data_IF_709591048962
#
_entry.id   IF_709591048962
#
_cell.length_a   1.000
_cell.length_b   1.000
_cell.length_c   1.000
_cell.angle_alpha   90.00
_cell.angle_beta   90.00
_cell.angle_gamma   90.00
#
_symmetry.space_group_name_H-M   'P 1'
#
loop_
_entity.id
_entity.type
_entity.pdbx_description
1 polymer ?
#
# COMPACT_ATOMS: atom_id res chain seq x y z
N UNK A 1 6.29 29.54 -22.70
CA UNK A 1 5.64 28.23 -23.11
C UNK A 1 4.73 27.47 -22.64
N UNK A 2 5.97 27.19 -21.25
CA UNK A 2 5.56 26.25 -20.19
C UNK A 2 4.52 26.69 -19.19
N UNK A 3 4.76 28.20 -18.86
CA UNK A 3 4.08 28.45 -17.64
C UNK A 3 2.87 29.09 -18.82
N UNK A 4 2.23 29.39 -19.59
CA UNK A 4 0.98 29.78 -20.45
C UNK A 4 0.48 29.04 -20.67
N UNK A 5 0.69 27.28 -20.71
CA UNK A 5 0.63 26.14 -21.10
C UNK A 5 -0.51 25.87 -19.79
N UNK A 6 0.65 25.79 -18.58
CA UNK A 6 -0.14 25.33 -17.43
C UNK A 6 -0.91 26.45 -16.67
N UNK A 7 -0.81 27.71 -17.38
CA UNK A 7 -1.95 28.49 -16.66
C UNK A 7 -3.47 27.91 -17.10
N UNK A 8 -3.47 28.11 -18.33
CA UNK A 8 -4.45 27.58 -19.61
C UNK A 8 -5.34 25.83 -18.76
N UNK A 9 -4.02 25.00 -18.82
CA UNK A 9 -4.81 23.65 -18.05
C UNK A 9 -5.55 23.84 -16.50
N UNK A 10 -5.17 24.92 -16.02
CA UNK A 10 -5.37 25.43 -14.24
C UNK A 10 -6.88 26.00 -14.54
N UNK A 11 -7.03 27.18 -15.25
CA UNK A 11 -8.14 27.59 -15.82
C UNK A 11 -9.52 26.82 -16.30
N UNK A 12 -8.94 25.69 -16.70
CA UNK A 12 -9.96 24.59 -17.40
C UNK A 12 -10.16 23.70 -16.36
N UNK A 13 -9.50 23.79 -14.92
CA UNK A 13 -9.90 23.12 -14.01
C UNK A 13 -10.98 23.40 -13.14
N UNK A 14 -11.89 22.89 -12.78
CA UNK A 14 -12.66 22.54 -11.26
C UNK A 14 -12.17 23.01 -10.53
N UNK A 15 -12.35 23.74 -9.55
CA UNK A 15 -11.56 24.62 -8.48
C UNK A 15 -12.08 23.58 -7.54
N UNK A 16 -13.60 23.44 -7.21
CA UNK A 16 -14.01 22.67 -6.36
C UNK A 16 -13.87 21.36 -6.33
N UNK A 17 -13.73 20.66 -7.34
CA UNK A 17 -12.80 19.28 -7.31
C UNK A 17 -11.94 19.12 -7.11
N UNK A 18 -10.69 20.65 -7.34
CA UNK A 18 -9.51 20.42 -6.74
C UNK A 18 -9.41 20.30 -5.68
N UNK A 19 -10.01 21.26 -4.84
CA UNK A 19 -9.97 21.06 -3.32
C UNK A 19 -10.43 19.55 -2.83
N UNK A 20 -11.35 19.24 -3.56
CA UNK A 20 -12.43 17.63 -2.85
C UNK A 20 -11.04 16.48 -3.43
N UNK A 21 -10.28 16.71 -4.26
CA UNK A 21 -9.22 15.56 -4.95
C UNK A 21 -7.29 16.14 -5.06
N UNK A 22 -7.27 17.46 -3.79
CA UNK A 22 -6.14 17.08 -3.59
C UNK A 22 -5.11 16.18 -3.15
N UNK A 23 -3.60 16.13 -3.70
CA UNK A 23 -3.17 15.38 -3.29
C UNK A 23 -1.93 15.53 -2.40
N UNK A 24 -2.31 14.86 -1.11
CA UNK A 24 -1.24 15.51 0.01
C UNK A 24 0.18 14.79 0.07
N UNK A 25 0.23 14.05 -1.11
CA UNK A 25 1.46 12.93 -0.83
C UNK A 25 2.79 13.84 -1.21
N UNK A 26 3.23 14.91 -1.15
CA UNK A 26 3.70 16.06 -1.89
C UNK A 26 4.29 16.80 -0.43
N UNK A 27 3.07 16.69 -0.14
CA UNK A 27 3.48 17.94 1.53
C UNK A 27 4.18 17.36 2.64
N UNK A 28 3.79 17.46 4.13
CA UNK A 28 4.27 17.24 5.43
C UNK A 28 4.20 15.82 5.79
N UNK A 29 5.18 14.74 5.60
CA UNK A 29 5.10 13.77 6.23
C UNK A 29 5.03 13.62 7.65
N UNK A 30 3.95 13.07 8.09
CA UNK A 30 3.30 13.41 9.92
C UNK A 30 4.68 12.97 10.83
N UNK A 31 4.76 13.69 11.69
CA UNK A 31 6.26 13.74 12.19
C UNK A 31 6.09 12.26 14.08
N UNK A 32 3.94 12.77 14.12
CA UNK A 32 3.85 12.00 15.35
C UNK A 32 2.77 11.18 14.66
N UNK A 33 2.57 9.97 15.74
CA UNK A 33 0.85 9.29 15.55
C UNK A 33 -0.05 10.07 15.29
N UNK A 34 -0.68 11.20 16.35
CA UNK A 34 -1.55 12.19 16.38
C UNK A 34 -1.69 12.76 14.77
N UNK A 35 -0.32 12.85 14.35
CA UNK A 35 -0.66 13.59 12.90
C UNK A 35 -0.99 12.44 12.14
N UNK A 36 -1.06 11.11 11.96
CA UNK A 36 -0.72 10.19 10.98
C UNK A 36 -2.67 10.65 10.50
N UNK A 37 -3.06 10.19 9.16
CA UNK A 37 -4.35 11.32 8.56
C UNK A 37 -4.62 9.99 7.63
N UNK A 38 -5.72 9.80 7.28
CA UNK A 38 -7.01 9.05 6.36
C UNK A 38 -7.09 9.83 5.55
N UNK A 39 -6.90 10.15 3.96
CA UNK A 39 -8.39 10.74 3.08
C UNK A 39 -8.94 9.60 2.63
N UNK A 40 -10.16 9.89 2.49
CA UNK A 40 -11.01 8.88 1.98
C UNK A 40 -11.74 9.69 0.50
N UNK A 41 -11.96 8.76 -0.51
CA UNK A 41 -12.49 9.62 -1.60
C UNK A 41 -13.68 8.41 -1.80
N UNK A 42 -14.63 8.74 -3.31
CA UNK A 42 -15.35 8.00 -3.61
C UNK A 42 -15.48 6.48 -3.44
N UNK A 43 -13.98 6.22 -4.09
CA UNK A 43 -13.86 4.25 -4.73
C UNK A 43 -12.76 4.18 -3.69
N UNK A 44 -11.90 4.62 -2.43
CA UNK A 44 -10.59 4.08 -1.75
C UNK A 44 -10.47 4.94 -0.89
N UNK A 45 -9.49 4.88 0.16
CA UNK A 45 -9.47 5.49 1.09
C UNK A 45 -7.47 5.40 0.73
N UNK A 46 -6.80 6.73 1.77
CA UNK A 46 -5.33 6.56 1.35
C UNK A 46 -4.83 7.45 3.03
N UNK A 47 -4.43 6.16 3.52
CA UNK A 47 -3.50 6.37 4.83
C UNK A 47 -2.48 6.66 4.69
N UNK A 48 -1.25 8.08 5.47
CA UNK A 48 -0.39 8.20 5.43
C UNK A 48 -0.26 8.12 6.98
N UNK A 49 0.99 7.55 7.00
CA UNK A 49 1.87 7.11 8.57
C UNK A 49 2.49 8.14 9.32
N UNK A 50 3.14 8.17 10.04
CA UNK A 50 4.33 8.80 10.52
C UNK A 50 5.76 8.60 9.89
N UNK A 51 6.86 9.27 9.97
CA UNK A 51 8.22 8.50 9.91
C UNK A 51 8.64 7.43 10.71
N UNK A 52 9.40 6.78 10.10
CA UNK A 52 10.36 5.48 10.91
C UNK A 52 11.38 5.83 10.86
N UNK A 53 12.61 5.41 11.51
CA UNK A 53 14.19 5.37 10.96
C UNK A 53 14.18 3.60 10.26
N UNK A 54 13.94 2.57 11.13
CA UNK A 54 13.47 1.12 10.63
C UNK A 54 12.45 0.73 9.68
N UNK A 55 12.44 0.80 8.13
CA UNK A 55 11.47 0.30 7.15
C UNK A 55 10.55 -1.33 7.67
N UNK A 56 11.36 -2.10 8.74
CA UNK A 56 10.94 -3.03 9.08
C UNK A 56 9.91 -2.59 10.27
N UNK A 57 10.35 -2.26 11.32
CA UNK A 57 9.40 -1.17 11.97
C UNK A 57 7.63 -1.59 11.39
N UNK A 58 7.44 -0.64 10.18
CA UNK A 58 6.57 -0.35 9.89
C UNK A 58 5.56 -1.50 9.79
N UNK A 59 5.97 -2.45 9.22
CA UNK A 59 4.67 -4.00 9.13
C UNK A 59 4.54 -4.35 10.44
N UNK A 60 5.49 -4.04 11.64
CA UNK A 60 4.98 -4.15 12.97
C UNK A 60 4.28 -3.59 13.56
N UNK A 61 3.74 -2.46 12.80
CA UNK A 61 2.94 -1.49 13.47
C UNK A 61 1.11 -2.25 13.26
N UNK A 62 0.46 -2.25 14.70
CA UNK A 62 -1.16 -2.62 14.31
C UNK A 62 -1.46 -1.78 13.40
N UNK A 63 -1.35 -0.56 13.55
CA UNK A 63 -2.35 0.85 12.74
C UNK A 63 -2.24 0.46 11.56
N UNK A 64 -0.74 0.33 10.72
CA UNK A 64 -0.73 -0.14 9.33
C UNK A 64 -1.59 -1.47 9.08
N UNK A 65 -1.03 -2.30 9.78
CA UNK A 65 -1.42 -3.66 9.40
C UNK A 65 -3.50 -4.13 9.58
N UNK A 66 -4.14 -3.00 10.33
CA UNK A 66 -5.35 -2.74 10.67
C UNK A 66 -5.90 -2.16 9.27
N UNK A 67 -6.89 -2.86 8.95
CA UNK A 67 -7.90 -2.85 8.14
C UNK A 67 -8.84 -2.62 8.19
N UNK A 68 -9.36 -0.96 7.68
CA UNK A 68 -11.00 -0.64 8.44
C UNK A 68 -11.75 -0.34 7.19
N UNK A 69 -12.84 -0.71 6.70
CA UNK A 69 -13.52 -0.26 5.84
C UNK A 69 -13.96 1.35 5.95
N UNK A 70 -13.59 1.73 4.68
CA UNK A 70 -13.71 3.40 4.53
C UNK A 70 -15.23 4.01 4.61
N UNK A 71 -15.98 3.20 4.07
CA UNK A 71 -17.28 3.51 3.78
C UNK A 71 -18.21 3.54 5.24
N UNK A 72 -18.07 2.07 6.17
CA UNK A 72 -18.41 2.19 7.30
C UNK A 72 -17.40 2.60 9.03
N UNK A 73 -16.21 2.36 8.43
CA UNK A 73 -15.28 2.81 9.58
C UNK A 73 -15.35 1.50 10.65
N UNK A 74 -15.88 0.36 10.08
CA UNK A 74 -15.52 -0.74 10.85
C UNK A 74 -14.29 -1.64 10.02
N UNK A 75 -13.53 -2.15 11.65
CA UNK A 75 -12.33 -3.08 10.98
C UNK A 75 -12.55 -4.50 10.38
N UNK A 76 -12.53 -4.80 9.10
CA UNK A 76 -12.85 -5.22 8.56
C UNK A 76 -11.54 -7.27 9.06
N UNK A 77 -12.07 -8.21 8.56
CA UNK A 77 -11.35 -9.65 8.04
C UNK A 77 -10.86 -9.49 6.90
N UNK A 78 -9.24 -9.69 7.04
CA UNK A 78 -8.45 -10.02 6.14
C UNK A 78 -8.42 -11.39 5.45
N UNK A 79 -9.09 -11.74 4.04
CA UNK A 79 -8.97 -13.14 3.31
C UNK A 79 -8.12 -13.56 3.00
N UNK A 80 -7.13 -12.81 2.49
CA UNK A 80 -6.01 -12.21 2.23
C UNK A 80 -4.80 -11.45 3.60
N UNK A 81 -3.78 -11.98 3.94
CA UNK A 81 -2.93 -11.27 4.84
C UNK A 81 -2.18 -10.59 4.39
N UNK A 82 -1.53 -9.58 4.87
CA UNK A 82 -0.74 -8.86 4.11
C UNK A 82 0.39 -9.64 3.80
N UNK A 83 0.78 -9.41 2.63
CA UNK A 83 1.96 -10.31 2.13
C UNK A 83 2.92 -9.38 1.70
N UNK A 84 4.38 -9.21 1.29
CA UNK A 84 5.02 -8.47 0.17
C UNK A 84 5.17 -8.97 -1.29
N UNK A 85 5.04 -8.25 -2.08
CA UNK A 85 5.05 -8.80 -3.65
C UNK A 85 6.81 -8.38 -4.02
N UNK A 86 7.27 -7.32 -3.47
CA UNK A 86 9.01 -6.80 -3.00
C UNK A 86 9.06 -6.16 -2.12
N UNK A 87 9.99 -5.73 -1.97
CA UNK A 87 10.85 -4.89 -0.50
C UNK A 87 9.74 -4.06 -0.35
N UNK A 88 9.26 -3.09 -1.34
CA UNK A 88 8.62 -1.75 -0.78
C UNK A 88 6.85 -2.20 -0.86
N UNK A 89 6.73 -2.96 -1.10
CA UNK A 89 4.93 -3.03 -2.23
C UNK A 89 4.23 -4.55 -0.83
N UNK A 90 3.22 -4.04 -0.43
CA UNK A 90 2.93 -5.63 0.12
C UNK A 90 1.20 -5.21 -0.51
N UNK A 91 0.56 -6.38 -0.36
CA UNK A 91 -0.67 -6.51 -0.39
C UNK A 91 -1.53 -7.10 0.17
N UNK A 92 -3.10 -7.33 0.30
CA UNK A 92 -3.85 -7.99 0.87
C UNK A 92 -5.29 -7.78 0.16
N UNK A 93 -6.31 -8.58 1.05
CA UNK A 93 -7.57 -8.67 0.19
C UNK A 93 -8.70 -8.90 1.39
N UNK A 94 -9.93 -7.98 1.93
CA UNK A 94 -10.37 -7.53 3.44
C UNK A 94 -11.54 -7.88 2.55
N UNK A 95 -12.38 -8.09 3.41
CA UNK A 95 -14.13 -7.88 3.23
C UNK A 95 -14.89 -7.34 4.20
N UNK A 96 -15.83 -6.50 3.85
CA UNK A 96 -16.42 -5.83 4.83
C UNK A 96 -18.26 -6.67 4.37
N UNK A 97 -18.78 -7.12 5.72
CA UNK A 97 -20.13 -7.64 5.38
C UNK A 97 -21.11 -6.31 4.69
N UNK A 98 -20.89 -5.44 4.86
CA UNK A 98 -22.36 -4.48 4.25
C UNK A 98 -21.14 -4.09 2.72
N UNK A 99 -20.15 -3.42 2.15
CA UNK A 99 -19.50 -3.14 1.54
C UNK A 99 -18.86 -3.77 0.64
N UNK A 100 -18.62 -5.21 0.90
CA UNK A 100 -17.93 -6.17 0.08
C UNK A 100 -16.51 -6.85 0.32
N UNK A 101 -16.06 -6.29 -0.89
CA UNK A 101 -14.64 -7.06 -1.04
C UNK A 101 -13.43 -5.27 -1.50
N UNK A 102 -12.61 -5.82 -0.63
CA UNK A 102 -11.31 -4.46 -0.35
C UNK A 102 -10.01 -5.39 -0.74
N UNK A 103 -9.81 -4.31 -2.09
CA UNK A 103 -7.72 -4.81 -2.12
C UNK A 103 -7.50 -3.80 -1.22
N UNK A 104 -6.02 -4.17 -0.49
CA UNK A 104 -5.27 -3.37 0.87
C UNK A 104 -3.95 -3.26 -0.32
N UNK A 105 -3.15 -2.00 0.19
CA UNK A 105 -1.94 -1.52 -0.84
C UNK A 105 -1.09 -0.83 -0.08
N UNK A 106 -0.24 -1.40 0.49
CA UNK A 106 1.51 -0.58 1.12
C UNK A 106 2.00 -0.54 0.48
N UNK A 107 2.56 0.56 0.11
CA UNK A 107 4.12 1.20 -0.29
C UNK A 107 5.01 2.06 0.77
N UNK A 108 6.12 1.91 0.40
CA UNK A 108 7.09 2.13 1.47
C UNK A 108 8.16 3.40 0.84
N UNK A 109 7.75 4.76 1.37
CA UNK A 109 8.45 5.87 0.62
C UNK A 109 9.46 6.34 1.94
N UNK A 110 10.87 6.82 1.44
CA UNK A 110 11.91 7.25 1.79
C UNK A 110 11.95 9.03 1.74
N UNK A 111 11.87 9.46 2.81
CA UNK A 111 11.76 10.70 2.87
C UNK A 111 13.43 11.51 2.52
N UNK A 112 13.49 12.72 3.01
CA UNK A 112 15.19 13.08 2.15
C UNK A 112 15.63 12.74 3.67
N UNK A 113 14.90 13.36 4.70
CA UNK A 113 15.61 12.72 6.55
C UNK A 113 15.90 11.84 6.26
N UNK A 114 16.28 10.44 5.53
CA UNK A 114 16.22 8.99 5.58
C UNK A 114 15.48 8.38 6.60
N UNK A 115 14.03 8.90 6.55
CA UNK A 115 12.65 8.43 7.38
C UNK A 115 12.00 7.76 6.36
N UNK A 116 11.67 6.69 7.10
CA UNK A 116 10.36 5.83 5.98
C UNK A 116 8.91 5.88 6.09
N UNK A 117 8.22 5.66 5.71
CA UNK A 117 6.67 6.28 5.79
C UNK A 117 5.63 5.34 4.84
N UNK A 118 4.52 4.76 5.32
CA UNK A 118 3.89 4.01 4.65
C UNK A 118 2.60 5.05 4.10
N UNK A 119 2.49 4.63 3.13
CA UNK A 119 1.41 4.41 2.10
C UNK A 119 0.61 3.74 1.87
N UNK A 120 -0.72 3.27 2.83
CA UNK A 120 -1.48 2.58 2.57
C UNK A 120 -3.05 3.22 2.10
N UNK A 121 -2.90 2.29 1.15
CA UNK A 121 -4.68 2.62 0.38
C UNK A 121 -5.32 1.33 0.09
N UNK A 122 -6.39 1.68 0.63
CA UNK A 122 -7.71 0.19 0.58
C UNK A 122 -8.98 0.78 -0.87
N UNK A 123 -8.81 0.08 -1.18
CA UNK A 123 -9.39 -0.03 -2.60
C UNK A 123 -10.40 -0.68 -2.61
N UNK A 124 -12.26 -0.20 -2.90
CA UNK A 124 -13.21 -1.32 -3.28
C UNK A 124 -13.40 -2.20 -4.47
N UNK A 125 -13.12 -3.57 -4.26
CA UNK A 125 -12.88 -4.55 -5.66
C UNK A 125 -14.04 -5.52 -5.65
N UNK A 126 -13.82 -5.97 -6.97
CA UNK A 126 -14.64 -7.17 -7.23
C UNK A 126 -13.35 -8.41 -7.35
N UNK A 127 -14.10 -9.45 -7.53
CA UNK A 127 -13.38 -10.88 -7.69
C UNK A 127 -12.62 -10.88 -8.44
N UNK A 128 -12.57 -9.76 -9.99
CA UNK A 128 -11.41 -10.24 -10.52
C UNK A 128 -9.77 -9.32 -9.84
N UNK A 129 -10.46 -8.32 -9.18
CA UNK A 129 -9.51 -7.45 -8.59
C UNK A 129 -8.89 -8.32 -7.50
N UNK A 130 -9.75 -9.52 -6.41
CA UNK A 130 -8.71 -10.70 -5.53
C UNK A 130 -8.01 -11.20 -6.67
N UNK A 131 -8.95 -12.15 -8.15
CA UNK A 131 -7.81 -12.85 -8.54
C UNK A 131 -6.60 -12.29 -9.08
N UNK A 132 -6.22 -11.43 -8.73
CA UNK A 132 -5.09 -10.94 -9.27
C UNK A 132 -4.03 -10.25 -8.27
N UNK A 133 -4.87 -10.55 -7.08
CA UNK A 133 -3.65 -10.50 -5.66
C UNK A 133 -3.40 -11.68 -5.28
N UNK A 134 -4.13 -12.82 -5.61
CA UNK A 134 -3.85 -13.94 -5.31
C UNK A 134 -3.01 -14.92 -6.56
N UNK A 135 -3.14 -14.23 -7.89
CA UNK A 135 -1.60 -14.27 -8.53
C UNK A 135 -0.72 -14.02 -8.06
N UNK A 136 -0.34 -12.73 -7.89
CA UNK A 136 0.75 -12.03 -7.22
C UNK A 136 1.55 -12.47 -5.89
N UNK A 137 0.56 -13.54 -5.36
CA UNK A 137 0.71 -14.27 -4.12
C UNK A 137 1.34 -15.68 -4.44
N UNK A 138 0.70 -16.18 -5.80
CA UNK A 138 1.15 -17.49 -6.20
C UNK A 138 2.20 -17.03 -6.50
N UNK A 139 2.77 -16.19 -7.51
CA UNK A 139 3.84 -16.34 -8.03
C UNK A 139 5.20 -15.86 -7.11
N UNK A 140 5.09 -15.05 -5.98
CA UNK A 140 5.85 -14.89 -5.18
C UNK A 140 6.34 -16.39 -4.50
N UNK A 141 4.83 -17.35 -3.88
CA UNK A 141 4.87 -18.59 -3.65
C UNK A 141 6.50 -19.36 -4.47
N UNK A 142 5.63 -19.01 -5.81
CA UNK A 142 6.96 -20.40 -6.84
C UNK A 142 8.42 -19.57 -6.63
N UNK A 143 8.25 -18.18 -6.84
CA UNK A 143 9.51 -17.49 -6.91
C UNK A 143 10.75 -17.93 -5.36
N UNK A 144 9.86 -18.16 -4.20
CA UNK A 144 10.78 -18.77 -2.57
C UNK A 144 10.56 -20.46 -2.82
N UNK A 145 9.79 -21.01 -3.35
CA UNK A 145 10.44 -22.29 -3.65
C UNK A 145 11.43 -22.33 -4.94
N UNK A 146 11.39 -22.12 -5.75
CA UNK A 146 13.14 -21.89 -6.65
C UNK A 146 13.79 -21.84 -5.98
N UNK A 147 14.22 -20.39 -5.20
CA UNK A 147 14.72 -20.03 -4.51
C UNK A 147 15.40 -21.14 -3.24
N UNK A 148 14.95 -21.80 -2.52
CA UNK A 148 15.07 -22.79 -1.83
C UNK A 148 15.45 -24.19 -2.93
N UNK A 149 15.27 -24.45 -3.60
CA UNK A 149 15.47 -25.97 -4.06
C UNK A 149 16.36 -25.39 -4.83
N UNK A 150 17.09 -24.29 -5.23
CA UNK A 150 18.57 -24.24 -5.78
C UNK A 150 19.87 -23.99 -4.63
N UNK A 151 19.32 -23.19 -3.55
CA UNK A 151 20.46 -22.88 -2.19
C UNK A 151 20.17 -24.74 -1.88
N UNK A 152 19.56 -25.67 -1.94
CA UNK A 152 19.66 -26.87 -1.29
C UNK A 152 20.70 -27.48 -1.99
N UNK A 153 20.14 -27.73 -3.97
CA UNK A 153 21.33 -27.90 -4.90
C UNK A 153 22.74 -27.63 -4.56
N UNK A 154 22.99 -26.27 -4.09
CA UNK A 154 24.17 -25.81 -4.02
C UNK A 154 24.96 -26.43 -3.09
N UNK A 155 24.07 -26.77 -2.09
CA UNK A 155 24.65 -27.13 -0.78
C UNK A 155 25.06 -28.55 -0.63
N UNK A 156 24.04 -29.39 -1.87
CA UNK A 156 24.75 -30.75 -1.97
C UNK A 156 25.90 -31.03 -2.83
N UNK A 157 25.95 -30.12 -3.52
CA UNK A 157 27.32 -29.86 -4.40
C UNK A 157 28.47 -29.30 -4.07
N UNK A 158 28.35 -28.51 -2.84
CA UNK A 158 29.59 -28.09 -1.86
C UNK A 158 30.07 -29.35 -0.90
N UNK A 159 29.10 -30.29 -0.30
CA UNK A 159 29.33 -31.16 0.69
C UNK A 159 30.19 -32.48 -0.23
N UNK A 160 29.83 -32.77 -1.42
CA UNK A 160 30.80 -33.27 -2.36
C UNK A 160 32.22 -33.13 -2.49
N UNK A 161 32.50 -32.11 -2.26
CA UNK A 161 34.33 -31.38 -2.39
C UNK A 161 34.67 -31.28 -1.15
#
# INVERSE_FOLDING_TARGET
ADAEYTAKIFGLMDMDKIYEYTSVDTYKIPSSRAEEFTLVYPTYSKFISKGYRDREKIMLDGVIRTTKCFLCNREIKQRIKWFSNNQHVYYCVAYCENHGLFKGKIRFKKTEDDLYYAIKILKQTDENGVAEIIQKQDHKRERRRAKRSREKQRQRQGAQK
#
